data_IF_562308934957
#
_entry.id   IF_562308934957
#
_cell.length_a   1.000
_cell.length_b   1.000
_cell.length_c   1.000
_cell.angle_alpha   90.00
_cell.angle_beta   90.00
_cell.angle_gamma   90.00
#
_symmetry.space_group_name_H-M   'P 1'
#
loop_
_entity.id
_entity.type
_entity.pdbx_description
1 polymer ?
#
# COMPACT_ATOMS: atom_id res chain seq x y z
N UNK A 1 -13.26 5.76 9.36
CA UNK A 1 -14.13 4.36 8.39
C UNK A 1 -14.71 4.33 7.09
N UNK A 2 -14.11 3.89 6.11
CA UNK A 2 -14.14 3.86 4.60
C UNK A 2 -15.55 4.40 4.84
N UNK A 3 -16.48 5.62 3.98
CA UNK A 3 -17.64 5.87 3.95
C UNK A 3 -18.24 4.83 2.96
N UNK A 4 -19.49 4.24 2.97
CA UNK A 4 -19.94 3.54 2.02
C UNK A 4 -19.99 4.14 0.66
N UNK A 5 -20.13 5.30 0.47
CA UNK A 5 -19.47 6.40 -0.63
C UNK A 5 -18.88 5.87 -1.37
N UNK A 6 -17.47 5.09 -1.29
CA UNK A 6 -16.15 4.95 -2.18
C UNK A 6 -16.86 3.27 -2.88
N UNK A 7 -16.65 3.32 -4.20
CA UNK A 7 -16.40 1.92 -4.56
C UNK A 7 -14.90 1.31 -3.84
N UNK A 8 -15.30 -0.03 -3.97
CA UNK A 8 -13.66 -0.49 -3.56
C UNK A 8 -12.52 -0.45 -4.71
N UNK A 9 -12.93 0.11 -5.78
CA UNK A 9 -11.80 0.08 -6.77
C UNK A 9 -11.35 1.54 -6.17
N UNK A 10 -11.65 2.69 -5.90
CA UNK A 10 -11.25 3.67 -6.19
C UNK A 10 -10.61 3.46 -4.17
N UNK A 11 -11.06 2.92 -3.26
CA UNK A 11 -10.60 2.59 -2.39
C UNK A 11 -8.95 2.02 -2.48
N UNK A 12 -9.48 1.53 -3.50
CA UNK A 12 -7.81 0.54 -3.69
C UNK A 12 -6.84 1.15 -4.39
N UNK A 13 -7.46 2.41 -5.33
CA UNK A 13 -6.35 3.33 -6.39
C UNK A 13 -5.87 4.30 -5.61
N UNK A 14 -6.72 4.64 -4.48
CA UNK A 14 -6.34 5.90 -3.47
C UNK A 14 -4.75 4.75 -2.70
N UNK A 15 -5.17 3.65 -1.81
CA UNK A 15 -4.11 2.88 -1.43
C UNK A 15 -3.04 3.05 -2.21
N UNK A 16 -3.21 2.76 -3.62
CA UNK A 16 -1.94 1.44 -4.19
C UNK A 16 -1.27 3.49 -4.95
N UNK A 17 -1.50 4.49 -4.44
CA UNK A 17 -0.98 5.58 -4.64
C UNK A 17 -0.18 6.30 -3.86
N UNK A 18 -1.01 6.00 -2.54
CA UNK A 18 -0.19 6.20 -1.00
C UNK A 18 0.86 5.28 -1.61
N UNK A 19 1.01 4.04 -1.46
CA UNK A 19 2.15 2.99 -1.42
C UNK A 19 3.32 3.43 -2.39
N UNK A 20 2.68 3.92 -3.67
CA UNK A 20 3.59 4.44 -4.32
C UNK A 20 4.54 6.10 -4.46
N UNK A 21 3.83 6.74 -3.12
CA UNK A 21 4.66 8.00 -2.63
C UNK A 21 3.93 8.76 -3.81
N UNK A 22 2.43 8.76 -4.12
CA UNK A 22 2.15 9.87 -5.01
C UNK A 22 1.18 11.42 -4.32
N UNK A 23 1.11 12.53 -5.26
CA UNK A 23 1.08 13.75 -4.78
C UNK A 23 -0.71 13.80 -4.83
N UNK A 24 -0.90 13.01 -4.01
CA UNK A 24 -2.45 12.98 -3.51
C UNK A 24 -3.41 14.35 -2.99
N UNK A 25 -4.31 14.93 -3.44
CA UNK A 25 -5.24 16.18 -3.06
C UNK A 25 -6.59 15.57 -3.07
N UNK A 26 -7.28 15.20 -1.42
CA UNK A 26 -8.61 15.30 -1.20
C UNK A 26 -9.66 16.38 -0.97
N UNK A 27 -10.48 16.14 -1.94
CA UNK A 27 -11.39 16.90 -1.89
C UNK A 27 -13.11 17.05 -1.19
N UNK A 28 -13.41 17.15 -0.50
CA UNK A 28 -14.61 17.25 0.29
C UNK A 28 -15.31 18.67 0.29
N UNK A 29 -16.88 18.54 0.36
CA UNK A 29 -17.85 19.35 1.25
C UNK A 29 -17.57 19.66 2.39
N UNK A 30 -17.17 18.41 3.00
CA UNK A 30 -17.46 18.21 4.89
C UNK A 30 -15.82 17.72 5.07
N UNK A 31 -15.64 18.40 6.49
CA UNK A 31 -14.15 18.60 6.59
C UNK A 31 -14.35 17.33 7.64
N UNK A 32 -15.13 16.75 8.20
CA UNK A 32 -14.83 15.89 9.10
C UNK A 32 -15.14 14.63 8.56
N UNK A 33 -15.39 14.48 7.30
CA UNK A 33 -15.50 13.53 6.17
C UNK A 33 -14.04 13.69 5.37
N UNK A 34 -13.53 14.46 5.34
CA UNK A 34 -12.15 14.72 4.74
C UNK A 34 -11.08 14.10 5.92
N UNK A 35 -10.96 14.55 6.77
CA UNK A 35 -10.59 14.35 8.28
C UNK A 35 -9.61 13.03 8.03
N UNK A 36 -11.24 12.43 8.47
CA UNK A 36 -11.29 10.77 8.69
C UNK A 36 -10.65 10.17 7.73
N UNK A 37 -11.42 10.55 6.68
CA UNK A 37 -10.52 9.46 5.41
C UNK A 37 -9.00 9.52 5.36
N UNK A 38 -8.69 10.60 5.12
CA UNK A 38 -7.00 10.80 4.95
C UNK A 38 -6.22 10.06 6.26
N UNK A 39 -6.92 10.22 7.39
CA UNK A 39 -6.28 9.77 8.82
C UNK A 39 -6.56 7.96 8.57
N UNK A 40 -7.65 7.57 7.95
CA UNK A 40 -7.62 6.76 7.99
C UNK A 40 -7.02 5.86 6.99
N UNK A 41 -6.47 6.26 5.56
CA UNK A 41 -5.27 5.93 4.86
C UNK A 41 -4.17 5.48 5.70
N UNK A 42 -3.63 6.75 6.53
CA UNK A 42 -2.26 6.87 7.15
C UNK A 42 -2.44 5.80 8.09
N UNK A 43 -3.11 5.71 8.72
CA UNK A 43 -3.17 4.52 9.73
C UNK A 43 -3.41 2.78 9.51
N UNK A 44 -3.53 2.89 8.05
CA UNK A 44 -3.77 1.90 7.19
C UNK A 44 -2.15 1.18 6.71
N UNK A 45 -1.42 2.16 6.45
CA UNK A 45 0.23 1.92 6.20
C UNK A 45 1.15 1.47 7.70
N UNK A 46 0.21 0.89 8.62
CA UNK A 46 1.31 0.22 9.45
C UNK A 46 1.50 -1.23 9.37
N UNK A 47 3.09 -1.31 9.37
CA UNK A 47 4.14 -0.80 10.02
C UNK A 47 4.73 0.22 9.27
N UNK A 48 4.50 1.14 8.54
CA UNK A 48 5.34 1.49 7.32
C UNK A 48 4.50 3.49 7.92
N UNK A 49 5.44 3.79 7.85
CA UNK A 49 4.94 5.62 8.29
C UNK A 49 5.01 6.34 6.77
N UNK A 50 4.13 7.33 6.90
CA UNK A 50 4.45 8.15 5.52
C UNK A 50 4.85 9.48 5.96
N UNK A 51 6.28 9.47 5.14
CA UNK A 51 7.43 10.62 5.67
C UNK A 51 7.15 11.41 4.71
N UNK A 52 6.36 11.65 3.87
CA UNK A 52 6.29 13.21 2.84
C UNK A 52 5.19 14.28 3.34
N UNK A 53 5.05 15.54 3.05
CA UNK A 53 4.15 16.35 3.65
C UNK A 53 2.82 15.64 3.79
N UNK A 54 2.58 16.29 4.93
CA UNK A 54 0.50 15.12 5.40
C UNK A 54 -0.02 16.38 6.15
N UNK A 55 -0.86 16.99 5.30
CA UNK A 55 -1.86 18.41 5.51
C UNK A 55 -3.34 17.66 5.43
N UNK A 56 -3.87 17.07 6.78
CA UNK A 56 -5.30 16.59 6.56
C UNK A 56 -6.58 18.09 5.77
N UNK A 57 -5.85 18.62 6.24
CA UNK A 57 -6.99 20.29 6.64
C UNK A 57 -5.81 21.16 5.90
N UNK A 58 -5.87 21.78 4.74
CA UNK A 58 -4.66 22.82 3.97
C UNK A 58 -5.86 23.86 3.75
N UNK A 59 -5.11 25.22 4.61
CA UNK A 59 -5.68 26.74 4.74
C UNK A 59 -5.61 27.08 3.01
N UNK A 60 -6.41 27.31 2.61
CA UNK A 60 -6.90 28.72 1.56
C UNK A 60 -5.84 29.12 1.55
N UNK A 61 -4.94 30.18 2.50
CA UNK A 61 -3.74 30.69 2.43
C UNK A 61 -2.56 30.30 2.26
N UNK A 62 -2.52 29.03 2.23
CA UNK A 62 -1.08 27.82 1.78
C UNK A 62 -0.93 27.39 0.52
N UNK A 63 -1.99 27.32 0.00
CA UNK A 63 -2.32 26.40 -1.44
C UNK A 63 -1.52 26.57 -2.46
N UNK A 64 0.18 27.01 -1.88
CA UNK A 64 1.26 27.29 -2.80
C UNK A 64 2.06 25.82 -2.44
N UNK A 65 1.40 25.38 -1.68
CA UNK A 65 2.26 24.02 -1.02
C UNK A 65 2.16 22.88 -1.77
N UNK A 66 0.82 23.21 -2.54
CA UNK A 66 0.55 22.25 -3.94
C UNK A 66 1.85 21.91 -5.02
N UNK A 67 2.53 22.69 -5.20
CA UNK A 67 3.49 23.04 -5.92
C UNK A 67 4.67 22.22 -5.77
N UNK A 68 5.02 21.45 -4.12
CA UNK A 68 5.91 20.80 -4.08
C UNK A 68 6.63 19.82 -4.46
N UNK A 69 7.63 19.93 -4.85
CA UNK A 69 8.39 18.41 -5.85
C UNK A 69 8.32 17.28 -5.30
N UNK A 70 8.25 17.24 -4.02
CA UNK A 70 7.71 15.97 -3.48
C UNK A 70 6.93 15.21 -3.33
N UNK A 71 6.62 14.02 -2.93
CA UNK A 71 4.85 13.81 -2.46
C UNK A 71 4.73 14.36 -1.40
N UNK A 72 3.04 14.04 -1.34
CA UNK A 72 2.26 14.28 -0.27
C UNK A 72 0.73 14.32 -0.02
N UNK A 73 0.32 14.09 0.81
CA UNK A 73 -1.17 14.20 1.33
C UNK A 73 -2.07 15.38 1.59
N UNK A 74 -2.63 16.09 1.29
CA UNK A 74 -3.40 16.85 1.02
C UNK A 74 -4.48 16.67 1.23
N UNK A 75 -5.55 17.69 2.39
CA UNK A 75 -6.90 17.97 2.29
C UNK A 75 -7.28 19.01 1.88
N UNK A 76 -7.79 19.60 0.85
CA UNK A 76 -8.77 20.77 0.90
C UNK A 76 -10.07 20.41 0.83
N UNK A 77 -10.85 21.70 1.56
CA UNK A 77 -12.39 22.00 1.38
C UNK A 77 -12.50 22.13 0.15
N UNK A 78 -13.95 21.74 -0.61
CA UNK A 78 -14.76 22.07 -1.89
C UNK A 78 -14.62 23.81 -2.23
N UNK A 79 -15.07 24.35 -1.19
CA UNK A 79 -14.91 25.83 -1.49
C UNK A 79 -13.54 26.67 -1.28
N UNK A 80 -12.42 26.08 -1.05
CA UNK A 80 -11.21 26.37 -1.59
C UNK A 80 -10.81 25.76 -3.06
N UNK A 81 -11.72 24.93 -3.34
CA UNK A 81 -11.21 24.30 -4.70
C UNK A 81 -10.57 25.17 -6.22
N UNK A 82 -11.96 26.68 -6.13
CA UNK A 82 -11.70 27.37 -7.23
C UNK A 82 -10.02 28.17 -7.14
N UNK A 83 -9.48 28.14 -5.79
CA UNK A 83 -8.04 28.55 -5.99
C UNK A 83 -7.59 27.59 -7.34
N UNK A 84 -7.48 26.19 -7.13
CA UNK A 84 -7.21 25.27 -7.78
C UNK A 84 -7.39 25.83 -9.45
N UNK A 85 -8.27 26.13 -9.98
CA UNK A 85 -8.87 26.67 -11.17
C UNK A 85 -8.22 27.78 -11.95
N UNK A 86 -7.72 28.55 -10.73
CA UNK A 86 -8.01 30.13 -10.82
C UNK A 86 -6.58 30.47 -10.94
N UNK A 87 -5.25 29.59 -10.60
CA UNK A 87 -4.18 30.07 -10.19
C UNK A 87 -3.30 29.17 -11.71
N UNK A 88 -2.69 30.47 -12.66
CA UNK A 88 -2.61 30.33 -13.54
C UNK A 88 -1.30 29.26 -13.97
N UNK A 89 -0.52 29.31 -13.25
CA UNK A 89 0.91 28.42 -12.52
C UNK A 89 0.09 26.53 -13.28
N UNK A 90 -0.41 26.16 -11.95
CA UNK A 90 -1.42 25.87 -12.46
C UNK A 90 -2.17 24.66 -13.73
N UNK A 91 -2.62 26.25 -14.65
CA UNK A 91 -3.10 25.95 -15.58
C UNK A 91 -1.88 25.86 -17.20
N UNK A 92 -0.67 26.08 -15.92
CA UNK A 92 0.41 26.39 -17.67
C UNK A 92 1.47 25.57 -17.42
N UNK A 93 1.24 24.70 -16.25
CA UNK A 93 2.26 23.64 -16.01
C UNK A 93 1.52 22.29 -16.39
N UNK A 94 2.39 21.27 -16.58
CA UNK A 94 2.08 19.73 -16.61
C UNK A 94 1.94 19.16 -15.35
N UNK A 95 0.56 19.14 -14.95
CA UNK A 95 0.61 18.49 -13.41
C UNK A 95 0.02 16.97 -13.25
N UNK A 96 0.20 16.28 -14.17
CA UNK A 96 -0.30 14.97 -14.62
C UNK A 96 -0.05 14.16 -13.38
N UNK A 97 1.05 14.22 -13.13
CA UNK A 97 1.60 13.77 -11.28
C UNK A 97 0.58 13.98 -9.92
N UNK A 98 -0.02 14.76 -10.25
CA UNK A 98 -0.95 15.21 -9.05
C UNK A 98 -2.44 14.53 -9.29
N UNK A 99 -2.77 14.14 -8.51
CA UNK A 99 -4.18 12.90 -8.72
C UNK A 99 -4.73 13.79 -7.35
N UNK A 100 -5.95 14.42 -8.00
CA UNK A 100 -7.59 14.56 -7.27
C UNK A 100 -8.16 13.58 -6.90
N UNK A 101 -8.68 13.21 -5.62
CA UNK A 101 -9.52 12.34 -5.07
C UNK A 101 -10.71 13.29 -4.24
N UNK A 102 -12.04 13.21 -5.23
CA UNK A 102 -12.97 14.07 -5.21
C UNK A 102 -14.28 12.65 -4.29
N UNK A 103 -13.94 12.86 -2.88
CA UNK A 103 -14.75 12.29 -2.13
C UNK A 103 -16.18 12.28 -2.05
N UNK A 104 -16.74 12.72 -2.57
CA UNK A 104 -18.21 13.49 -2.53
C UNK A 104 -18.67 12.41 -3.47
N UNK A 105 -18.33 12.63 -5.05
CA UNK A 105 -18.48 11.90 -6.60
C UNK A 105 -17.86 11.03 -6.11
N UNK A 106 -17.14 10.32 -5.46
CA UNK A 106 -16.23 9.41 -6.07
C UNK A 106 -15.19 8.74 -7.15
N UNK A 107 -14.45 9.55 -7.22
CA UNK A 107 -13.57 10.10 -8.64
C UNK A 107 -11.97 10.19 -8.19
N UNK A 108 -11.32 9.63 -8.57
CA UNK A 108 -9.78 10.05 -8.81
C UNK A 108 -9.28 10.82 -10.22
N UNK A 109 -8.83 11.20 -10.70
CA UNK A 109 -8.80 12.42 -12.19
C UNK A 109 -7.08 12.61 -11.34
N UNK A 110 -6.44 13.11 -12.73
CA UNK A 110 -5.20 13.74 -12.34
C UNK A 110 -5.22 15.10 -12.17
N UNK A 111 -4.48 16.30 -12.07
CA UNK A 111 -5.15 17.66 -11.90
C UNK A 111 -5.47 18.28 -13.20
N UNK A 112 -4.69 17.72 -14.26
CA UNK A 112 -4.76 18.36 -15.42
C UNK A 112 -6.10 17.62 -16.07
N UNK A 113 -6.83 16.61 -15.59
CA UNK A 113 -8.01 16.04 -16.21
C UNK A 113 -9.45 17.07 -15.24
N UNK A 114 -8.45 17.24 -14.14
CA UNK A 114 -9.51 17.86 -13.24
C UNK A 114 -9.97 19.29 -13.87
N UNK A 115 -9.11 20.16 -13.62
CA UNK A 115 -9.03 21.44 -14.60
C UNK A 115 -10.15 21.75 -15.66
N UNK A 116 -9.32 20.67 -16.44
CA UNK A 116 -10.23 20.30 -18.05
C UNK A 116 -11.89 20.23 -18.18
N UNK A 117 -12.30 19.56 -17.86
CA UNK A 117 -13.29 19.02 -17.32
C UNK A 117 -14.04 20.28 -16.94
N UNK A 118 -13.93 21.08 -16.16
CA UNK A 118 -14.54 22.28 -16.65
C UNK A 118 -15.08 23.05 -17.26
N UNK A 119 -14.24 22.95 -18.44
CA UNK A 119 -14.61 23.39 -20.08
C UNK A 119 -15.04 22.11 -21.31
N UNK A 120 -14.27 21.31 -21.06
CA UNK A 120 -14.25 20.73 -22.64
C UNK A 120 -14.31 18.87 -22.23
N UNK A 121 -15.57 17.98 -22.32
CA UNK A 121 -15.93 16.88 -22.10
C UNK A 121 -14.84 15.87 -23.05
N UNK A 122 -13.50 15.58 -21.92
CA UNK A 122 -12.97 14.97 -23.11
C UNK A 122 -12.96 13.54 -22.89
N UNK A 123 -12.91 12.14 -24.15
CA UNK A 123 -12.80 11.28 -23.99
C UNK A 123 -12.28 10.13 -22.64
N UNK A 124 -12.90 9.66 -22.29
CA UNK A 124 -12.54 8.50 -21.26
C UNK A 124 -11.00 7.86 -20.90
N UNK A 125 -10.89 7.81 -22.31
CA UNK A 125 -9.89 6.81 -22.90
C UNK A 125 -8.00 7.61 -22.61
N UNK A 126 -7.62 8.26 -22.36
CA UNK A 126 -6.72 9.14 -22.39
C UNK A 126 -6.47 8.62 -20.46
N UNK A 127 -7.34 8.82 -20.02
CA UNK A 127 -7.20 8.43 -18.21
C UNK A 127 -6.34 7.00 -18.23
N UNK A 128 -6.69 6.05 -18.99
CA UNK A 128 -6.23 4.85 -18.55
C UNK A 128 -4.78 4.27 -18.68
N UNK A 129 -4.39 5.21 -19.98
CA UNK A 129 -2.64 5.12 -19.81
C UNK A 129 -1.63 5.24 -18.81
N UNK A 130 -2.25 6.80 -17.97
CA UNK A 130 -1.75 7.30 -16.82
C UNK A 130 -1.89 6.09 -15.77
N UNK A 131 -3.03 5.94 -15.69
CA UNK A 131 -4.02 4.67 -14.27
C UNK A 131 -3.19 3.57 -14.54
N UNK A 132 -2.85 3.21 -16.09
CA UNK A 132 -2.29 1.55 -16.10
C UNK A 132 -0.93 1.66 -15.11
N UNK A 133 -0.09 2.51 -14.98
CA UNK A 133 1.16 2.46 -13.99
C UNK A 133 0.85 2.04 -12.67
N UNK A 134 -0.79 2.44 -12.15
CA UNK A 134 -1.01 2.40 -10.83
C UNK A 134 -1.16 0.79 -10.40
N UNK A 135 -1.42 -0.47 -11.29
CA UNK A 135 -1.58 -1.59 -10.68
C UNK A 135 -0.80 -2.54 -10.27
N UNK A 136 0.55 -2.00 -9.74
CA UNK A 136 1.26 -3.01 -8.87
C UNK A 136 0.66 -3.54 -7.70
N UNK A 137 -0.25 -3.42 -6.98
CA UNK A 137 -0.97 -4.00 -6.02
C UNK A 137 -1.03 -5.26 -6.50
N UNK A 138 -0.76 -6.44 -6.51
CA UNK A 138 -1.10 -7.81 -6.52
C UNK A 138 -2.21 -8.50 -6.78
N UNK A 139 -3.38 -8.52 -7.68
CA UNK A 139 -4.13 -8.97 -7.94
C UNK A 139 -5.10 -10.16 -7.06
N UNK A 140 -4.29 -11.02 -5.84
CA UNK A 140 -4.88 -11.38 -4.95
C UNK A 140 -4.59 -10.26 -3.73
N UNK A 141 -4.30 -9.78 -3.59
CA UNK A 141 -4.45 -8.44 -2.52
C UNK A 141 -5.86 -7.92 -2.50
N UNK A 142 -5.84 -7.32 -3.95
CA UNK A 142 -6.98 -6.66 -4.75
C UNK A 142 -8.86 -7.60 -4.74
N UNK A 143 -8.61 -8.76 -4.94
CA UNK A 143 -9.84 -9.30 -4.67
C UNK A 143 -9.69 -9.61 -3.30
N UNK A 144 -8.62 -9.96 -1.90
CA UNK A 144 -8.99 -10.55 -0.82
C UNK A 144 -9.34 -8.42 -0.16
N UNK A 145 -9.14 -7.67 -0.47
CA UNK A 145 -9.33 -6.22 -0.46
C UNK A 145 -10.93 -6.00 -0.59
N UNK A 146 -11.25 -6.55 -1.80
CA UNK A 146 -12.72 -6.07 -2.31
C UNK A 146 -13.76 -7.10 -1.19
N UNK A 147 -13.18 -8.23 -1.32
CA UNK A 147 -13.97 -9.29 -0.49
C UNK A 147 -14.73 -8.81 0.81
N UNK A 148 -13.26 -8.47 1.71
CA UNK A 148 -13.73 -8.36 3.11
C UNK A 148 -14.04 -6.97 3.27
N UNK A 149 -13.65 -5.70 2.68
CA UNK A 149 -14.68 -5.01 2.66
C UNK A 149 -16.03 -4.58 2.09
N UNK A 150 -16.34 -5.53 0.91
CA UNK A 150 -17.91 -6.18 0.88
C UNK A 150 -18.76 -6.86 1.87
N UNK A 151 -17.84 -7.59 2.76
CA UNK A 151 -18.08 -8.01 4.01
C UNK A 151 -18.93 -7.51 4.61
N UNK A 152 -17.49 -6.24 5.42
CA UNK A 152 -17.55 -5.54 6.40
C UNK A 152 -18.75 -4.46 6.07
N UNK A 153 -18.92 -4.13 4.82
CA UNK A 153 -19.95 -3.31 4.52
C UNK A 153 -21.74 -3.65 5.07
N UNK A 154 -21.84 -5.56 4.61
CA UNK A 154 -22.94 -5.68 4.48
C UNK A 154 -22.78 -6.00 6.19
N UNK A 155 -22.40 -6.46 6.76
CA UNK A 155 -22.07 -6.90 8.46
C UNK A 155 -22.07 -5.71 9.37
N UNK A 156 -22.05 -4.83 8.91
CA UNK A 156 -22.11 -3.54 9.42
C UNK A 156 -22.80 -2.98 10.89
N UNK A 157 -24.46 -4.22 11.02
CA UNK A 157 -25.18 -3.83 12.04
C UNK A 157 -24.82 -5.14 12.78
N UNK A 158 -24.06 -5.85 12.79
CA UNK A 158 -23.74 -6.86 13.80
C UNK A 158 -22.50 -6.72 14.57
N UNK A 159 -21.72 -5.60 13.59
CA UNK A 159 -20.26 -5.51 14.40
C UNK A 159 -20.09 -3.93 15.06
N UNK A 160 -19.04 -4.28 16.11
CA UNK A 160 -18.74 -2.58 16.99
C UNK A 160 -17.85 -2.26 16.00
N UNK A 161 -17.95 -0.94 15.83
CA UNK A 161 -16.71 -0.10 15.13
C UNK A 161 -15.39 -0.15 15.68
N UNK A 162 -15.45 -0.59 16.98
CA UNK A 162 -14.29 -1.36 17.13
C UNK A 162 -13.66 -2.50 16.39
N UNK A 163 -14.43 -3.54 16.49
CA UNK A 163 -14.22 -4.69 15.44
C UNK A 163 -13.97 -4.45 13.99
N UNK A 164 -14.86 -3.61 13.48
CA UNK A 164 -14.73 -3.14 12.20
C UNK A 164 -13.39 -2.71 12.03
N UNK A 165 -12.88 -1.49 12.70
CA UNK A 165 -11.78 -1.08 12.65
C UNK A 165 -10.75 -1.59 12.64
N UNK A 166 -10.43 -2.86 13.51
CA UNK A 166 -9.71 -3.60 13.77
C UNK A 166 -9.19 -5.32 12.44
N UNK A 167 -10.53 -5.06 12.00
CA UNK A 167 -11.11 -6.05 10.52
C UNK A 167 -9.82 -5.72 9.32
N UNK A 168 -10.23 -4.14 9.23
CA UNK A 168 -9.67 -2.94 8.30
C UNK A 168 -8.25 -3.23 8.41
N UNK A 169 -7.67 -2.94 9.93
CA UNK A 169 -6.06 -3.05 9.88
C UNK A 169 -5.64 -4.05 9.82
N UNK A 170 -6.14 -5.28 10.30
CA UNK A 170 -5.60 -6.46 9.87
C UNK A 170 -5.50 -7.06 8.23
N UNK A 171 -6.61 -6.75 7.49
CA UNK A 171 -6.64 -6.69 6.04
C UNK A 171 -5.82 -6.26 5.99
N UNK A 172 -5.13 -4.54 5.96
CA UNK A 172 -4.27 -3.74 5.16
C UNK A 172 -2.51 -4.24 5.85
N UNK A 173 -2.61 -5.03 7.13
CA UNK A 173 -1.63 -5.42 7.60
C UNK A 173 -0.81 -6.52 7.14
N UNK A 174 -2.09 -7.27 6.82
CA UNK A 174 -1.92 -8.57 6.24
C UNK A 174 -1.03 -8.43 4.38
N UNK A 175 -1.27 -6.91 3.87
CA UNK A 175 -0.67 -7.06 2.77
C UNK A 175 0.50 -6.66 2.90
N UNK A 176 1.17 -6.02 3.93
CA UNK A 176 2.96 -5.89 4.41
C UNK A 176 2.98 -7.23 4.92
N UNK A 177 2.45 -8.17 5.69
CA UNK A 177 2.89 -9.14 6.29
C UNK A 177 3.30 -9.93 5.25
N UNK A 178 2.49 -10.69 4.51
CA UNK A 178 2.66 -11.05 3.24
C UNK A 178 3.44 -11.23 2.47
N UNK A 179 4.12 -9.54 2.34
CA UNK A 179 4.81 -9.18 1.12
C UNK A 179 6.25 -9.13 1.92
N UNK A 180 6.19 -8.98 3.06
CA UNK A 180 7.76 -8.63 3.61
C UNK A 180 8.11 -10.04 4.72
N UNK A 181 7.37 -10.84 5.16
CA UNK A 181 8.05 -11.92 6.26
C UNK A 181 9.14 -12.11 6.75
N UNK A 182 9.87 -12.04 5.45
CA UNK A 182 11.31 -12.59 5.72
C UNK A 182 12.15 -11.33 5.47
N UNK A 183 11.86 -10.34 5.83
CA UNK A 183 12.52 -8.96 5.33
C UNK A 183 13.72 -9.28 6.56
N UNK A 184 13.78 -9.70 7.32
CA UNK A 184 15.16 -9.90 8.47
C UNK A 184 16.22 -10.73 7.97
N UNK A 185 15.59 -11.80 7.28
CA UNK A 185 16.56 -12.85 6.43
C UNK A 185 17.79 -12.19 5.58
N UNK A 186 17.55 -10.88 5.30
CA UNK A 186 18.18 -9.81 4.56
C UNK A 186 18.62 -8.66 4.96
N UNK A 187 18.79 -8.64 6.60
CA UNK A 187 18.85 -7.59 7.29
C UNK A 187 19.98 -7.82 8.09
N UNK A 188 21.15 -7.44 7.82
CA UNK A 188 22.51 -7.66 8.36
C UNK A 188 23.03 -6.15 8.83
N UNK A 189 24.15 -5.95 8.45
CA UNK A 189 24.61 -4.66 9.00
C UNK A 189 24.03 -3.43 7.88
N UNK A 190 23.83 -3.74 6.34
CA UNK A 190 22.81 -3.54 5.69
C UNK A 190 21.60 -4.12 5.09
N UNK A 191 20.74 -3.99 4.69
CA UNK A 191 19.99 -4.53 3.98
C UNK A 191 19.46 -4.92 2.41
N UNK A 192 19.76 -5.88 2.32
CA UNK A 192 20.05 -6.65 0.67
C UNK A 192 18.69 -6.95 -0.20
N UNK A 193 18.59 -5.24 -1.14
CA UNK A 193 17.00 -5.36 -1.36
C UNK A 193 17.07 -6.28 -2.56
N UNK A 194 17.66 -6.34 -3.60
CA UNK A 194 18.08 -7.62 -4.48
C UNK A 194 17.47 -8.81 -4.17
N UNK A 195 18.19 -9.49 -3.12
CA UNK A 195 17.84 -11.29 -2.60
C UNK A 195 16.67 -11.24 -1.66
N UNK A 196 16.36 -9.88 -1.13
CA UNK A 196 14.84 -10.06 -0.66
C UNK A 196 13.66 -9.67 -1.45
N UNK A 197 14.01 -9.37 -2.56
CA UNK A 197 12.74 -8.97 -3.68
C UNK A 197 12.96 -10.28 -4.03
N UNK A 198 13.80 -11.22 -4.99
CA UNK A 198 13.85 -12.46 -5.77
C UNK A 198 13.66 -13.44 -4.76
N UNK A 199 13.53 -13.03 -3.88
CA UNK A 199 12.86 -14.09 -2.37
C UNK A 199 11.55 -14.85 -2.73
N UNK A 200 11.02 -14.01 -3.45
CA UNK A 200 9.29 -13.81 -3.43
C UNK A 200 8.70 -14.39 -4.62
N UNK A 201 7.75 -14.54 -4.73
CA UNK A 201 6.68 -15.35 -5.51
C UNK A 201 6.31 -14.04 -7.13
N UNK A 202 6.54 -14.70 -8.09
CA UNK A 202 6.88 -13.07 -9.71
C UNK A 202 5.82 -12.42 -9.12
N UNK A 203 4.55 -12.50 -8.52
CA UNK A 203 3.33 -11.06 -7.97
C UNK A 203 3.88 -10.15 -6.96
N UNK A 204 4.31 -10.93 -6.48
CA UNK A 204 4.63 -10.10 -5.19
C UNK A 204 6.27 -9.62 -5.50
N UNK A 205 6.85 -10.03 -6.08
CA UNK A 205 8.14 -9.84 -6.47
C UNK A 205 8.19 -8.07 -7.36
N UNK A 206 7.39 -8.10 -8.47
CA UNK A 206 7.17 -6.98 -9.05
C UNK A 206 6.63 -5.88 -8.42
N UNK A 207 5.67 -6.15 -7.39
CA UNK A 207 5.55 -5.17 -6.08
C UNK A 207 6.48 -4.99 -5.18
N UNK A 208 7.22 -5.13 -5.20
CA UNK A 208 8.40 -5.00 -3.99
C UNK A 208 9.47 -4.66 -4.83
N UNK A 209 9.73 -4.84 -6.26
CA UNK A 209 10.42 -3.95 -7.09
C UNK A 209 10.29 -2.14 -6.94
N UNK A 210 9.06 -2.13 -7.30
CA UNK A 210 8.88 -0.73 -6.94
C UNK A 210 8.51 -0.37 -4.93
N UNK A 211 7.72 -0.81 -4.44
CA UNK A 211 7.46 -0.33 -3.30
C UNK A 211 8.65 -0.70 -1.84
N UNK A 212 10.06 -1.30 -2.42
CA UNK A 212 11.23 -1.27 -1.88
C UNK A 212 12.09 -0.32 -2.26
N UNK A 213 11.82 0.54 -3.01
CA UNK A 213 12.46 1.99 -3.26
C UNK A 213 11.80 3.00 -2.79
N UNK A 214 10.82 2.66 -2.01
CA UNK A 214 9.98 4.25 -1.40
C UNK A 214 10.75 4.96 -0.12
N UNK A 215 10.59 6.02 0.14
CA UNK A 215 11.26 6.53 1.25
C UNK A 215 10.69 5.81 2.26
N UNK A 216 9.48 5.23 2.61
CA UNK A 216 8.34 4.60 3.23
C UNK A 216 8.99 3.24 4.05
N UNK A 217 9.71 2.69 3.04
CA UNK A 217 10.32 0.84 3.18
C UNK A 217 11.34 1.56 3.18
N UNK A 218 12.68 2.63 3.05
CA UNK A 218 13.74 2.38 3.51
C UNK A 218 13.90 3.26 5.09
N UNK A 219 13.06 3.90 5.43
CA UNK A 219 12.65 4.62 6.59
C UNK A 219 12.19 3.34 7.37
N UNK A 220 11.52 2.36 7.18
CA UNK A 220 11.18 1.00 8.29
C UNK A 220 12.41 0.48 8.29
N UNK A 221 12.82 0.22 6.72
CA UNK A 221 14.37 -0.71 7.30
C UNK A 221 15.51 0.19 8.21
N UNK A 222 15.37 1.43 8.20
CA UNK A 222 16.28 2.42 9.20
C UNK A 222 16.11 2.17 10.61
N UNK A 223 14.47 2.22 10.75
CA UNK A 223 14.30 2.26 11.93
C UNK A 223 14.52 0.88 12.58
N UNK A 224 14.46 -0.33 11.70
CA UNK A 224 15.26 -1.87 11.92
C UNK A 224 16.59 -2.19 12.42
N UNK A 225 17.53 -1.11 11.93
CA UNK A 225 18.98 -1.20 12.24
C UNK A 225 18.86 -0.23 13.17
N UNK A 226 18.32 0.68 13.36
CA UNK A 226 18.65 1.33 14.58
C UNK A 226 18.25 0.59 15.83
N UNK A 227 18.93 -0.04 16.34
CA UNK A 227 18.80 -1.32 17.17
C UNK A 227 18.45 -0.49 18.89
N UNK A 228 18.05 1.11 18.93
CA UNK A 228 17.68 2.09 20.12
C UNK A 228 16.17 1.69 20.62
N UNK A 229 15.40 1.44 19.37
CA UNK A 229 14.26 1.61 19.47
C UNK A 229 13.01 0.46 19.85
N UNK A 230 13.39 0.12 20.94
CA UNK A 230 13.14 -1.29 21.19
C UNK A 230 11.66 -0.70 21.93
N UNK A 231 10.76 -0.27 21.20
CA UNK A 231 9.14 -0.06 21.80
C UNK A 231 8.20 -1.56 21.88
N UNK A 232 8.45 -1.86 23.01
CA UNK A 232 8.03 -3.11 23.42
C UNK A 232 6.64 -3.62 23.66
N UNK A 233 5.74 -2.89 23.93
CA UNK A 233 4.28 -2.78 24.42
C UNK A 233 2.86 -2.83 23.22
N UNK A 234 3.48 -3.60 22.10
CA UNK A 234 2.65 -4.09 20.81
C UNK A 234 2.88 -5.80 20.05
N UNK A 235 2.05 -6.18 19.36
CA UNK A 235 1.99 -7.27 18.78
C UNK A 235 2.73 -6.38 17.80
N UNK A 236 4.18 -6.91 17.43
CA UNK A 236 5.01 -6.18 16.72
C UNK A 236 4.68 -6.52 15.50
N UNK A 237 4.48 -5.98 14.19
CA UNK A 237 4.65 -6.52 12.90
C UNK A 237 5.77 -7.55 12.53
N UNK A 238 6.98 -7.60 13.42
CA UNK A 238 7.94 -8.85 13.23
C UNK A 238 7.32 -10.02 13.96
N UNK A 239 6.69 -9.72 14.88
CA UNK A 239 6.06 -11.29 15.66
C UNK A 239 4.73 -12.03 14.87
N UNK A 240 4.02 -10.55 13.68
CA UNK A 240 2.88 -10.91 12.91
C UNK A 240 3.86 -12.13 12.11
N UNK A 241 4.53 -11.22 11.25
CA UNK A 241 5.55 -12.04 10.08
C UNK A 241 6.15 -13.05 10.52
N UNK A 242 6.79 -13.68 11.83
CA UNK A 242 7.11 -14.42 12.80
C UNK A 242 5.81 -15.81 12.21
N UNK A 243 4.72 -15.22 12.71
CA UNK A 243 3.81 -16.45 12.90
C UNK A 243 3.06 -16.96 11.50
N UNK A 244 3.38 -15.57 10.69
CA UNK A 244 2.77 -16.32 9.09
C UNK A 244 4.12 -16.95 8.64
N UNK A 245 4.76 -17.09 9.01
CA UNK A 245 6.28 -17.59 8.12
C UNK A 245 5.80 -19.11 8.91
N UNK A 246 5.84 -19.18 10.09
CA UNK A 246 5.61 -20.48 10.75
C UNK A 246 4.38 -21.19 10.11
N UNK A 247 2.85 -20.55 9.43
CA UNK A 247 2.27 -20.99 8.82
C UNK A 247 2.16 -21.78 7.68
N UNK A 248 3.71 -20.49 6.62
CA UNK A 248 4.03 -21.38 5.33
C UNK A 248 4.82 -22.88 5.40
N UNK A 249 5.50 -22.77 6.49
CA UNK A 249 6.52 -23.73 6.94
C UNK A 249 5.32 -25.11 7.18
N UNK A 250 4.48 -25.34 7.87
CA UNK A 250 3.45 -26.43 8.14
C UNK A 250 2.37 -26.70 7.00
N UNK A 251 2.60 -25.76 5.46
CA UNK A 251 1.94 -26.17 4.76
C UNK A 251 2.64 -26.54 3.54
N UNK A 252 3.68 -26.57 3.74
CA UNK A 252 4.78 -27.36 2.87
C UNK A 252 4.82 -28.68 2.87
N UNK A 253 4.09 -30.03 3.47
CA UNK A 253 4.47 -30.92 3.37
C UNK A 253 5.92 -31.07 3.01
N UNK A 254 6.56 -31.82 4.14
CA UNK A 254 8.04 -32.05 4.03
C UNK A 254 7.88 -33.51 2.75
N UNK A 255 7.95 -32.86 1.41
CA UNK A 255 8.40 -33.54 0.20
C UNK A 255 10.02 -34.18 0.92
N UNK A 256 10.23 -35.64 1.26
CA UNK A 256 10.75 -36.46 0.73
C UNK A 256 10.64 -36.63 -0.53
N UNK A 257 11.32 -35.60 -1.62
CA UNK A 257 11.69 -35.66 -2.88
C UNK A 257 12.13 -37.38 -2.79
N UNK A 258 11.48 -37.76 -4.14
CA UNK A 258 11.96 -39.31 -4.33
C UNK A 258 13.64 -39.44 -5.14
N UNK A 259 14.07 -38.16 -5.31
CA UNK A 259 15.50 -37.83 -5.45
C UNK A 259 16.39 -38.00 -3.76
N UNK A 260 15.71 -37.50 -3.25
CA UNK A 260 16.48 -38.25 -1.53
C UNK A 260 16.17 -39.78 -1.18
N UNK A 261 15.02 -40.48 -1.25
CA UNK A 261 14.84 -41.70 -1.24
C UNK A 261 15.98 -42.44 -2.16
N UNK A 262 16.28 -41.91 -3.65
CA UNK A 262 17.04 -42.97 -4.34
C UNK A 262 18.26 -42.39 -4.09
N UNK A 263 18.45 -41.14 -3.35
CA UNK A 263 19.88 -41.04 -3.01
C UNK A 263 20.31 -41.90 -1.75
N UNK A 264 19.54 -42.03 -1.21
CA UNK A 264 19.93 -42.76 0.30
C UNK A 264 19.61 -44.43 0.47
N UNK A 265 19.35 -44.97 -1.01
CA UNK A 265 18.96 -46.28 -1.39
C UNK A 265 20.31 -46.82 -2.01
N UNK A 266 21.06 -46.35 -2.75
CA UNK A 266 21.90 -45.72 -3.71
C UNK A 266 23.78 -45.89 -2.90
N UNK A 267 22.98 -45.23 -1.88
CA UNK A 267 24.50 -45.00 -0.56
C UNK A 267 24.99 -46.33 -0.21
N UNK A 268 23.29 -46.52 0.38
CA UNK A 268 23.10 -48.12 1.04
C UNK A 268 23.93 -49.18 0.04
N UNK A 269 23.53 -49.44 -1.15
CA UNK A 269 24.02 -50.56 -1.97
C UNK A 269 25.67 -50.67 -2.13
N UNK A 270 26.11 -49.22 -2.40
CA UNK A 270 26.95 -48.85 -2.68
C UNK A 270 28.49 -49.48 -1.66
N UNK A 271 27.39 -49.47 -0.10
CA UNK A 271 28.34 -50.18 0.78
C UNK A 271 28.17 -51.42 1.40
N UNK A 272 27.24 -52.14 0.78
CA UNK A 272 27.39 -53.10 0.26
C UNK A 272 28.51 -54.09 -0.24
N UNK A 273 28.85 -53.68 -1.61
CA UNK A 273 29.78 -54.43 -2.44
C UNK A 273 31.00 -53.79 -2.16
N UNK A 274 31.81 -53.27 -1.34
CA UNK A 274 32.87 -52.80 -0.81
C UNK A 274 33.17 -53.67 0.36
N UNK A 275 32.36 -54.88 0.24
CA UNK A 275 32.71 -55.62 2.06
C UNK A 275 32.54 -57.57 1.42
N UNK A 276 33.81 -57.56 0.04
CA UNK A 276 33.83 -58.46 -0.21
C UNK A 276 35.37 -59.09 -0.37
#
# INVERSE_FOLDING_TARGET
MFNERFYLDTIIKIFSSILYEQKLIFISNELGTLTRLINTFICLLYPFSWPHTYIPILPALMLDIIQAPTPYIIGILRSCESYLSRNEEFLSQDNSDILIVDIDHDRIRSLNDYLSNQSYRGSAENLNRHFLQFQILPKIFKIELKQEISLLRKNKLNLSMDDCRQRLQNLFMSIFIQSCYNYKDYLNATFDIDLFVQSKQHTIELFLEWFTRTQMFELFIREKLDSNLKNSFAITFDSACEKYRRTLKKQIPQRITVKSVKRKAAIRANKQDNRI
#
